data_IF_653982824330
#
_entry.id   IF_653982824330
#
_cell.length_a   1.000
_cell.length_b   1.000
_cell.length_c   1.000
_cell.angle_alpha   90.00
_cell.angle_beta   90.00
_cell.angle_gamma   90.00
#
_symmetry.space_group_name_H-M   'P 1'
#
loop_
_entity.id
_entity.type
_entity.pdbx_description
1 polymer ?
#
# COMPACT_ATOMS: atom_id res chain seq x y z
N UNK A 1 7.09 3.52 -19.98
CA UNK A 1 5.89 4.65 -20.87
C UNK A 1 4.81 3.26 -20.26
N UNK A 2 5.16 1.70 -20.70
CA UNK A 2 4.18 1.31 -20.62
C UNK A 2 3.41 0.86 -19.56
N UNK A 3 4.08 1.39 -18.32
CA UNK A 3 3.16 0.74 -16.89
C UNK A 3 2.57 1.89 -16.53
N UNK A 4 2.63 3.35 -17.00
CA UNK A 4 2.13 4.66 -17.15
C UNK A 4 0.46 4.61 -18.19
N UNK A 5 0.86 4.22 -19.15
CA UNK A 5 0.08 3.26 -20.13
C UNK A 5 -1.47 2.44 -19.36
N UNK A 6 -0.66 1.50 -18.83
CA UNK A 6 -1.07 0.45 -18.63
C UNK A 6 -2.37 1.13 -16.98
N UNK A 7 -1.70 1.65 -16.26
CA UNK A 7 -2.13 2.46 -15.02
C UNK A 7 -3.82 3.50 -15.59
N UNK A 8 -3.37 4.12 -16.62
CA UNK A 8 -4.07 5.01 -17.21
C UNK A 8 -5.25 4.08 -17.99
N UNK A 9 -5.27 3.08 -19.15
CA UNK A 9 -6.21 2.45 -19.50
C UNK A 9 -7.23 2.12 -18.07
N UNK A 10 -6.50 1.64 -16.74
CA UNK A 10 -7.20 0.94 -15.89
C UNK A 10 -7.81 2.33 -15.19
N UNK A 11 -7.73 3.56 -15.32
CA UNK A 11 -8.36 4.69 -14.80
C UNK A 11 -10.21 4.80 -15.92
N UNK A 12 -9.24 4.51 -17.14
CA UNK A 12 -10.71 4.71 -18.37
C UNK A 12 -11.37 3.81 -18.24
N UNK A 13 -11.05 2.48 -17.56
CA UNK A 13 -12.29 1.40 -17.56
C UNK A 13 -13.19 2.15 -16.33
N UNK A 14 -12.92 3.25 -15.57
CA UNK A 14 -13.69 3.38 -14.61
C UNK A 14 -14.48 4.63 -15.08
N UNK A 15 -13.80 5.99 -15.93
CA UNK A 15 -14.25 6.95 -16.42
C UNK A 15 -14.96 6.91 -17.70
N UNK A 16 -15.13 5.56 -18.44
CA UNK A 16 -15.58 5.02 -19.68
C UNK A 16 -16.48 3.18 -19.49
N UNK A 17 -17.77 3.15 -18.47
CA UNK A 17 -17.83 1.90 -18.01
C UNK A 17 -18.31 1.34 -19.43
N UNK A 18 -18.51 1.79 -21.10
CA UNK A 18 -19.50 1.45 -21.62
C UNK A 18 -18.55 0.72 -22.46
N UNK A 19 -17.34 0.89 -21.96
CA UNK A 19 -15.71 0.07 -22.94
C UNK A 19 -15.25 -0.41 -21.72
N UNK A 20 -15.56 -0.37 -20.47
CA UNK A 20 -14.64 -0.93 -19.38
C UNK A 20 -14.17 -2.50 -19.85
N UNK A 21 -14.41 -3.28 -19.96
CA UNK A 21 -13.87 -4.44 -20.34
C UNK A 21 -12.72 -4.44 -21.32
N UNK A 22 -12.89 -3.64 -22.50
CA UNK A 22 -11.72 -2.87 -23.42
C UNK A 22 -10.59 -2.55 -22.58
N UNK A 23 -10.61 -1.34 -21.95
CA UNK A 23 -9.74 -0.66 -20.95
C UNK A 23 -8.93 -1.52 -20.52
N UNK A 24 -10.03 -2.56 -19.44
CA UNK A 24 -9.29 -3.30 -18.20
C UNK A 24 -8.60 -4.64 -19.16
N UNK A 25 -8.54 -5.11 -20.12
CA UNK A 25 -8.07 -5.65 -20.81
C UNK A 25 -6.71 -5.33 -21.97
N UNK A 26 -6.96 -3.79 -22.56
CA UNK A 26 -5.87 -3.27 -22.35
C UNK A 26 -4.93 -2.56 -21.45
N UNK A 27 -5.15 -2.91 -20.13
CA UNK A 27 -4.44 -2.49 -18.87
C UNK A 27 -3.65 -3.84 -18.14
N UNK A 28 -3.91 -5.06 -18.32
CA UNK A 28 -3.54 -6.36 -18.09
C UNK A 28 -2.59 -6.42 -19.78
N UNK A 29 -3.00 -6.55 -20.98
CA UNK A 29 -2.00 -6.37 -22.00
C UNK A 29 -0.58 -5.57 -21.72
N UNK A 30 -0.60 -4.46 -21.64
CA UNK A 30 0.02 -3.01 -21.39
C UNK A 30 1.21 -3.29 -20.19
N UNK A 31 0.62 -4.00 -19.10
CA UNK A 31 1.35 -4.07 -17.36
C UNK A 31 1.90 -5.69 -17.67
N UNK A 32 1.54 -6.68 -18.36
CA UNK A 32 2.26 -7.58 -19.13
C UNK A 32 3.84 -7.70 -19.45
N UNK A 33 3.36 -6.72 -20.81
CA UNK A 33 4.78 -6.23 -21.47
C UNK A 33 5.54 -5.07 -20.67
N UNK A 34 5.12 -4.75 -19.49
CA UNK A 34 5.99 -3.86 -18.60
C UNK A 34 6.46 -4.35 -17.74
N UNK A 35 5.88 -5.63 -17.49
CA UNK A 35 7.02 -6.64 -16.56
C UNK A 35 8.19 -7.71 -17.18
N UNK A 36 7.77 -7.33 -18.60
CA UNK A 36 8.46 -8.73 -18.98
C UNK A 36 9.60 -7.71 -19.97
N UNK A 37 9.71 -6.34 -20.07
CA UNK A 37 10.77 -5.22 -20.42
C UNK A 37 11.19 -5.25 -19.19
N UNK A 38 11.04 -4.41 -18.24
CA UNK A 38 11.35 -4.86 -16.36
C UNK A 38 12.73 -5.76 -16.51
N UNK A 39 12.09 -6.64 -16.44
CA UNK A 39 12.82 -8.06 -16.14
C UNK A 39 13.96 -8.13 -16.59
N UNK A 40 14.21 -7.64 -18.13
CA UNK A 40 15.09 -7.36 -19.56
C UNK A 40 15.69 -6.61 -18.99
N UNK A 41 15.67 -5.70 -18.32
CA UNK A 41 16.82 -4.25 -17.98
C UNK A 41 17.52 -4.53 -16.42
N UNK A 42 17.50 -5.72 -15.86
CA UNK A 42 17.92 -6.22 -14.77
C UNK A 42 19.38 -5.86 -14.29
N UNK A 43 20.27 -5.61 -15.23
CA UNK A 43 21.64 -5.68 -15.51
C UNK A 43 22.31 -4.54 -16.02
N UNK A 44 21.37 -3.64 -16.43
CA UNK A 44 21.75 -2.14 -17.18
C UNK A 44 22.46 -1.07 -15.49
N UNK A 45 23.15 -1.16 -15.25
CA UNK A 45 23.83 -0.14 -14.28
C UNK A 45 23.45 1.39 -14.40
N UNK A 46 23.48 2.07 -13.78
CA UNK A 46 23.40 3.82 -14.07
C UNK A 46 22.39 4.48 -13.04
N UNK A 47 22.69 5.61 -12.36
CA UNK A 47 21.80 6.29 -12.09
C UNK A 47 20.43 6.48 -12.46
N UNK A 48 20.42 6.59 -13.79
CA UNK A 48 19.27 7.41 -14.70
C UNK A 48 18.54 5.91 -15.04
N UNK A 49 18.76 4.82 -15.21
CA UNK A 49 18.38 3.82 -15.01
C UNK A 49 17.72 2.82 -13.90
N UNK A 50 18.32 3.44 -12.79
CA UNK A 50 17.60 3.01 -11.49
C UNK A 50 16.60 4.09 -10.96
N UNK A 51 16.60 5.29 -11.62
CA UNK A 51 15.39 6.10 -11.16
C UNK A 51 13.89 5.88 -11.99
N UNK A 52 14.23 5.06 -13.36
CA UNK A 52 13.41 4.48 -13.94
C UNK A 52 12.66 3.36 -13.75
N UNK A 53 13.71 2.83 -13.46
CA UNK A 53 13.29 1.29 -12.50
C UNK A 53 12.03 1.41 -11.18
N UNK A 54 13.04 2.11 -10.60
CA UNK A 54 12.31 3.24 -8.96
C UNK A 54 10.87 3.71 -9.06
N UNK A 55 10.60 4.78 -10.69
CA UNK A 55 9.38 5.37 -10.84
C UNK A 55 8.40 3.97 -11.37
N UNK A 56 8.53 2.87 -12.43
CA UNK A 56 8.61 2.04 -12.81
C UNK A 56 7.65 1.01 -11.91
N UNK A 57 8.46 0.47 -10.72
CA UNK A 57 7.82 -0.08 -9.66
C UNK A 57 7.42 0.57 -8.56
N UNK A 58 7.04 1.39 -8.57
CA UNK A 58 6.31 2.36 -7.88
C UNK A 58 4.92 2.59 -8.52
N UNK A 59 4.89 2.93 -9.78
CA UNK A 59 3.69 3.04 -10.62
C UNK A 59 2.89 1.36 -10.70
N UNK A 60 3.85 0.39 -10.78
CA UNK A 60 2.94 -0.94 -10.86
C UNK A 60 2.88 -1.32 -9.48
N UNK A 61 3.48 -1.27 -8.68
CA UNK A 61 2.86 -1.72 -6.68
C UNK A 61 1.48 -0.88 -6.83
N UNK A 62 1.39 0.46 -7.29
CA UNK A 62 0.16 1.57 -7.37
C UNK A 62 -1.38 0.62 -7.94
N UNK A 63 -0.76 0.40 -9.37
CA UNK A 63 -1.82 -0.29 -9.73
C UNK A 63 -2.26 -1.88 -10.06
N UNK A 64 -1.38 -2.59 -9.28
CA UNK A 64 -1.81 -3.58 -8.60
C UNK A 64 -2.67 -3.67 -7.21
N UNK A 65 -2.45 -2.88 -6.61
CA UNK A 65 -2.81 -2.28 -5.30
C UNK A 65 -4.71 -1.73 -5.64
N UNK A 66 -4.18 -0.84 -6.34
CA UNK A 66 -6.12 -0.24 -7.15
C UNK A 66 -6.59 -1.32 -7.77
N UNK A 67 -5.84 -2.26 -8.32
CA UNK A 67 -6.95 -3.42 -8.58
C UNK A 67 -7.47 -4.15 -8.03
N UNK A 68 -6.45 -4.46 -6.75
CA UNK A 68 -7.16 -5.39 -5.89
C UNK A 68 -8.12 -4.72 -5.10
N UNK A 69 -7.76 -3.54 -4.91
CA UNK A 69 -9.22 -2.66 -4.01
C UNK A 69 -10.58 -2.76 -4.58
N UNK A 70 -10.86 -2.85 -6.04
CA UNK A 70 -11.55 -2.81 -6.72
C UNK A 70 -12.26 -4.00 -7.14
N UNK A 71 -11.94 -5.11 -6.78
CA UNK A 71 -12.13 -6.48 -6.85
C UNK A 71 -13.27 -6.94 -6.08
N UNK A 72 -14.85 -6.57 -6.34
CA UNK A 72 -15.64 -6.49 -5.07
C UNK A 72 -16.26 -8.11 -5.74
N UNK A 73 -15.69 -8.83 -6.14
CA UNK A 73 -16.05 -10.19 -6.87
C UNK A 73 -15.42 -11.50 -6.07
N UNK A 74 -14.46 -10.95 -4.76
CA UNK A 74 -13.27 -12.05 -4.35
C UNK A 74 -14.29 -12.47 -2.80
N UNK A 75 -14.15 -13.53 -2.77
CA UNK A 75 -13.74 -14.32 -1.17
C UNK A 75 -12.77 -13.12 -0.11
N UNK A 76 -13.06 -13.28 0.90
CA UNK A 76 -11.61 -12.85 1.63
C UNK A 76 -10.89 -13.26 1.46
N UNK A 77 -10.01 -14.56 1.54
CA UNK A 77 -9.17 -15.46 1.76
C UNK A 77 -8.28 -14.74 0.07
N UNK A 78 -9.75 -14.93 -0.69
CA UNK A 78 -8.78 -14.84 -2.23
C UNK A 78 -8.46 -13.07 -2.59
N UNK A 79 -9.29 -12.22 -2.15
CA UNK A 79 -8.54 -10.88 -1.96
C UNK A 79 -7.70 -10.72 -1.07
N UNK A 80 -7.44 -11.20 0.03
CA UNK A 80 -6.10 -11.22 0.88
C UNK A 80 -5.02 -11.60 0.38
N UNK A 81 -4.87 -12.86 -0.27
CA UNK A 81 -4.13 -13.53 -0.89
C UNK A 81 -3.08 -12.62 -2.42
N UNK A 82 -4.00 -11.77 -3.05
CA UNK A 82 -3.83 -10.78 -4.06
C UNK A 82 -3.63 -9.52 -3.41
N UNK A 83 -4.09 -9.08 -2.16
CA UNK A 83 -3.77 -7.79 -1.79
C UNK A 83 -2.41 -8.12 -1.29
N UNK A 84 -1.66 -9.20 -0.31
CA UNK A 84 -0.34 -9.26 0.17
C UNK A 84 0.79 -9.64 -1.45
N UNK A 85 0.49 -10.60 -1.94
CA UNK A 85 1.27 -10.27 -3.50
C UNK A 85 1.06 -8.85 -3.47
N UNK A 86 0.34 -7.97 -4.10
CA UNK A 86 0.73 -6.75 -4.43
C UNK A 86 1.29 -5.75 -3.72
N UNK A 87 1.28 -5.78 -2.47
CA UNK A 87 1.75 -4.94 -0.97
C UNK A 87 3.77 -6.04 -1.76
N UNK A 88 3.74 -7.18 -1.15
CA UNK A 88 5.20 -7.25 -1.30
C UNK A 88 5.68 -7.05 -2.84
N UNK A 89 4.68 -6.95 -4.25
CA UNK A 89 5.38 -6.21 -5.43
C UNK A 89 5.84 -5.02 -5.13
N UNK A 90 4.95 -4.18 -4.90
CA UNK A 90 4.71 -2.87 -4.08
C UNK A 90 6.57 -2.50 -3.54
N UNK A 91 6.54 -3.57 -2.57
CA UNK A 91 8.10 -3.33 -1.35
C UNK A 91 9.11 -3.35 -1.97
N UNK A 92 9.17 -3.99 -3.44
CA UNK A 92 9.89 -4.37 -4.36
C UNK A 92 11.03 -3.14 -4.70
N UNK A 93 10.31 -1.75 -4.52
CA UNK A 93 10.47 -0.75 -4.59
C UNK A 93 12.08 -0.15 -3.32
N UNK A 94 11.68 -0.96 -2.17
CA UNK A 94 12.84 -0.59 -1.35
C UNK A 94 13.83 -1.12 -1.93
N UNK A 95 13.73 -2.63 -2.51
CA UNK A 95 15.06 -3.29 -3.16
C UNK A 95 16.04 -2.61 -4.71
N UNK A 96 14.79 -1.96 -5.17
CA UNK A 96 15.33 -0.89 -6.31
C UNK A 96 16.01 0.39 -5.83
N UNK A 97 15.51 0.70 -4.83
CA UNK A 97 16.07 2.12 -4.06
C UNK A 97 17.58 1.54 -3.39
N UNK A 98 17.46 0.40 -2.76
CA UNK A 98 18.95 -0.08 -2.25
C UNK A 98 20.20 -0.27 -3.44
N UNK A 99 19.77 -0.41 -4.33
CA UNK A 99 20.63 -0.17 -5.45
C UNK A 99 21.77 1.04 -5.61
N UNK A 100 21.23 2.27 -4.88
CA UNK A 100 21.85 3.10 -4.97
C UNK A 100 21.69 4.24 -4.14
N UNK A 101 23.08 5.40 -3.96
CA UNK A 101 22.91 6.02 -2.61
C UNK A 101 21.69 6.84 -2.55
N UNK A 102 20.76 6.84 -1.85
CA UNK A 102 19.37 7.93 -1.40
C UNK A 102 19.56 9.07 -1.59
N UNK A 103 21.08 9.72 -1.28
CA UNK A 103 21.24 10.99 -2.00
C UNK A 103 21.34 11.18 -3.04
N UNK A 104 22.08 10.54 -3.47
CA UNK A 104 22.49 10.41 -5.13
C UNK A 104 21.20 10.08 -6.02
N UNK A 105 19.99 9.93 -5.30
CA UNK A 105 19.03 9.50 -6.27
C UNK A 105 17.86 10.80 -5.85
N UNK A 106 17.86 11.23 -4.96
CA UNK A 106 17.61 13.11 -4.23
C UNK A 106 18.31 13.73 -5.36
N UNK A 107 19.21 13.99 -5.61
CA UNK A 107 20.23 14.96 -6.57
C UNK A 107 19.53 15.19 -8.01
N UNK A 108 18.82 14.03 -8.41
CA UNK A 108 18.07 13.67 -9.46
C UNK A 108 17.04 14.94 -9.86
N UNK A 109 16.45 14.98 -10.88
CA UNK A 109 15.11 15.92 -11.34
C UNK A 109 14.18 15.18 -10.60
N UNK A 110 13.98 14.27 -10.36
CA UNK A 110 12.93 13.38 -9.50
C UNK A 110 13.32 13.44 -7.95
N UNK A 111 14.02 13.81 -7.76
CA UNK A 111 13.98 13.80 -5.95
C UNK A 111 12.98 14.53 -5.34
N UNK A 112 12.30 16.17 -6.01
CA UNK A 112 11.38 16.69 -5.22
C UNK A 112 10.02 15.68 -5.51
N UNK A 113 9.85 14.96 -6.15
CA UNK A 113 8.88 14.12 -6.81
C UNK A 113 8.68 13.04 -5.78
N UNK A 114 10.00 12.22 -5.26
CA UNK A 114 10.32 11.40 -4.43
C UNK A 114 10.32 11.72 -2.80
N UNK A 115 10.19 13.35 -2.80
CA UNK A 115 10.52 13.78 -0.92
C UNK A 115 9.19 14.41 -1.03
N UNK A 116 8.11 14.97 -1.80
CA UNK A 116 7.26 16.00 -1.61
C UNK A 116 5.89 14.71 -1.11
N UNK A 117 5.96 15.63 0.57
CA UNK A 117 4.90 14.71 1.37
C UNK A 117 5.78 13.16 1.70
N UNK A 118 6.67 13.41 2.18
CA UNK A 118 7.53 12.51 2.64
C UNK A 118 7.81 13.83 4.12
N UNK A 119 7.46 13.20 4.82
CA UNK A 119 8.13 14.05 6.29
C UNK A 119 9.70 13.60 6.65
N UNK A 120 10.03 14.61 6.73
CA UNK A 120 11.73 13.60 7.21
C UNK A 120 11.95 12.83 9.15
N UNK A 121 10.58 13.75 9.66
CA UNK A 121 10.41 13.12 10.78
C UNK A 121 9.04 12.13 11.02
N UNK A 122 9.29 11.73 10.08
CA UNK A 122 7.85 10.81 9.92
C UNK A 122 8.00 9.57 10.91
N UNK A 123 9.10 8.94 11.01
CA UNK A 123 8.75 8.50 12.19
C UNK A 123 9.44 8.87 13.74
N UNK A 124 9.32 10.24 13.68
CA UNK A 124 10.28 11.01 15.12
C UNK A 124 8.77 11.48 15.65
N UNK A 125 7.57 11.33 15.20
CA UNK A 125 6.78 12.04 15.77
C UNK A 125 5.57 11.44 16.88
N UNK A 126 5.52 12.21 17.91
CA UNK A 126 4.85 11.58 19.25
C UNK A 126 3.12 11.47 18.63
N UNK A 127 2.84 10.51 18.15
CA UNK A 127 1.10 10.56 18.20
C UNK A 127 0.95 9.90 19.45
N UNK A 128 -0.14 10.32 19.83
CA UNK A 128 -1.02 9.58 20.72
C UNK A 128 -1.33 8.16 19.70
N UNK A 129 -1.57 7.22 20.61
CA UNK A 129 -1.38 6.03 19.97
C UNK A 129 -2.59 5.14 20.02
N UNK A 130 -3.11 4.47 19.42
CA UNK A 130 -4.70 4.14 19.85
C UNK A 130 -4.61 2.66 20.79
N UNK A 131 -4.68 3.16 22.20
CA UNK A 131 -4.37 2.65 23.09
C UNK A 131 -5.38 0.99 23.07
N UNK A 132 -6.48 0.80 22.54
CA UNK A 132 -6.79 -0.15 22.44
C UNK A 132 -6.74 -1.78 21.45
N UNK A 133 -5.98 -1.02 20.50
CA UNK A 133 -5.08 -1.66 19.34
C UNK A 133 -3.75 -2.02 20.16
N UNK A 134 -3.10 -1.52 20.23
CA UNK A 134 -1.58 -1.59 21.11
C UNK A 134 -1.88 -2.76 22.20
N UNK A 135 -3.09 -2.58 23.13
CA UNK A 135 -3.13 -3.06 24.34
C UNK A 135 -3.56 -4.71 23.58
N UNK A 136 -4.07 -4.82 22.56
CA UNK A 136 -4.31 -5.69 21.67
C UNK A 136 -3.54 -6.69 21.32
N UNK A 137 -2.24 -5.59 20.49
CA UNK A 137 -0.83 -6.55 19.90
C UNK A 137 -0.07 -6.73 21.42
N UNK A 138 0.34 -6.27 22.15
CA UNK A 138 0.91 -6.36 23.28
C UNK A 138 0.49 -7.70 24.15
N UNK A 139 -1.05 -7.76 24.52
CA UNK A 139 -0.94 -8.80 24.98
C UNK A 139 -1.56 -10.08 23.94
N UNK A 140 -1.45 -9.96 23.12
CA UNK A 140 -1.67 -11.99 21.94
C UNK A 140 -0.73 -12.55 22.19
N UNK A 141 -1.16 -13.40 23.19
CA UNK A 141 -0.16 -14.53 23.30
C UNK A 141 0.38 -15.45 22.23
N UNK A 142 0.28 -15.28 21.25
CA UNK A 142 0.51 -16.05 20.16
C UNK A 142 1.78 -15.23 19.27
N UNK A 143 2.23 -14.20 19.48
CA UNK A 143 2.94 -12.97 18.46
C UNK A 143 4.38 -13.62 20.04
N UNK A 144 5.11 -13.64 19.04
CA UNK A 144 6.57 -13.30 19.42
C UNK A 144 7.04 -11.92 18.84
N UNK A 145 8.29 -11.73 19.75
CA UNK A 145 8.67 -10.03 19.41
C UNK A 145 8.95 -9.58 18.40
N UNK A 146 9.50 -10.21 17.16
CA UNK A 146 9.42 -9.69 16.19
C UNK A 146 8.14 -9.44 15.41
N UNK A 147 6.76 -10.11 15.39
CA UNK A 147 5.36 -10.23 15.21
C UNK A 147 4.63 -9.05 15.50
N UNK A 148 4.81 -8.73 16.98
CA UNK A 148 4.74 -7.67 17.67
C UNK A 148 4.89 -6.24 17.03
N UNK A 149 6.38 -6.11 17.49
CA UNK A 149 7.11 -4.98 16.15
C UNK A 149 6.60 -5.00 15.06
N UNK A 150 6.32 -5.75 14.26
CA UNK A 150 5.71 -6.02 13.13
C UNK A 150 4.43 -4.87 12.90
N UNK A 151 3.23 -5.69 13.30
CA UNK A 151 2.01 -5.63 14.04
C UNK A 151 1.96 -3.70 14.26
N UNK A 152 3.16 -3.28 15.25
CA UNK A 152 3.22 -2.21 15.88
C UNK A 152 3.36 -1.08 14.67
N UNK A 153 4.61 -1.26 14.31
CA UNK A 153 5.30 -1.15 12.72
C UNK A 153 3.80 -0.37 11.83
N UNK A 154 3.51 -1.57 11.37
CA UNK A 154 2.55 -1.36 10.54
C UNK A 154 0.96 -0.42 11.26
N UNK A 155 0.83 -0.58 12.46
CA UNK A 155 0.04 0.21 13.21
C UNK A 155 0.25 1.61 13.14
N UNK A 156 1.47 1.71 14.10
CA UNK A 156 2.20 3.41 13.69
C UNK A 156 2.04 4.04 12.58
N UNK A 157 2.76 3.35 11.47
CA UNK A 157 2.41 4.47 10.39
C UNK A 157 0.73 4.68 9.47
N UNK A 158 -0.02 3.76 10.05
CA UNK A 158 -1.52 4.42 9.77
C UNK A 158 -1.72 5.46 10.82
N UNK A 159 -1.69 5.26 12.04
CA UNK A 159 -2.15 6.42 12.98
C UNK A 159 -1.49 7.67 12.55
N UNK A 160 0.34 7.77 12.78
CA UNK A 160 1.34 8.66 11.88
C UNK A 160 -0.18 8.94 10.41
N UNK A 161 -0.10 8.73 9.36
CA UNK A 161 -1.14 8.67 8.32
C UNK A 161 -2.46 9.90 8.81
N UNK A 162 -2.59 8.92 9.70
CA UNK A 162 -4.47 9.76 9.96
C UNK A 162 -3.92 11.18 10.69
N UNK A 163 -2.91 11.24 11.18
CA UNK A 163 -2.59 12.46 12.18
C UNK A 163 -2.16 13.13 10.88
N UNK A 164 -1.47 12.77 10.46
CA UNK A 164 -0.86 13.75 9.33
C UNK A 164 -2.25 14.52 8.33
N UNK A 165 -3.23 13.72 8.27
CA UNK A 165 -4.40 13.98 7.37
C UNK A 165 -5.41 15.18 8.10
N UNK A 166 -5.22 15.05 9.70
CA UNK A 166 -6.00 16.16 10.58
C UNK A 166 -5.11 17.11 10.45
N UNK A 167 -3.61 17.51 10.46
CA UNK A 167 -3.12 18.98 10.63
C UNK A 167 -2.97 19.47 8.72
N UNK A 168 -3.37 20.71 8.79
CA UNK A 168 -3.43 21.03 7.25
C UNK A 168 -2.18 21.43 7.01
N UNK A 169 -0.84 21.54 7.51
CA UNK A 169 0.14 21.55 6.73
C UNK A 169 0.65 20.51 6.21
N UNK A 170 0.58 19.20 6.43
CA UNK A 170 0.94 17.88 6.76
C UNK A 170 -0.28 17.36 5.85
N UNK A 171 -1.21 17.68 5.79
CA UNK A 171 -2.08 16.65 4.54
C UNK A 171 -1.51 15.79 4.14
N UNK A 172 -0.88 16.09 2.64
CA UNK A 172 0.36 15.82 1.71
C UNK A 172 0.72 14.40 2.06
N UNK A 173 1.29 14.52 3.01
CA UNK A 173 2.24 13.43 3.88
C UNK A 173 1.34 12.70 4.59
N UNK A 174 -0.10 12.78 5.05
CA UNK A 174 -1.32 11.91 5.33
C UNK A 174 -1.78 11.15 3.89
N UNK A 175 -2.16 11.56 3.20
CA UNK A 175 -2.16 10.96 1.96
C UNK A 175 -1.33 10.73 0.60
N UNK A 176 0.00 10.92 1.46
CA UNK A 176 0.86 9.90 0.56
C UNK A 176 1.23 8.53 1.29
N UNK A 177 0.90 8.74 2.69
CA UNK A 177 1.11 7.49 3.61
C UNK A 177 -0.13 6.60 3.28
N UNK A 178 -0.88 6.73 2.66
CA UNK A 178 -2.01 6.23 1.91
C UNK A 178 -1.23 4.82 0.93
N UNK A 179 -0.33 5.50 -0.02
CA UNK A 179 -0.04 4.86 -1.18
C UNK A 179 1.47 4.16 -0.83
N UNK A 180 2.02 4.49 0.07
CA UNK A 180 3.21 3.94 0.91
C UNK A 180 3.81 3.53 1.87
N UNK A 181 2.18 3.57 3.15
CA UNK A 181 2.06 2.16 4.01
C UNK A 181 2.45 0.73 2.95
N UNK A 182 1.98 0.16 2.26
CA UNK A 182 2.29 -1.07 1.43
C UNK A 182 3.60 -1.05 1.34
N UNK A 183 4.64 -0.05 0.82
CA UNK A 183 5.64 0.03 0.68
C UNK A 183 6.78 -0.75 2.16
N UNK A 184 6.41 0.58 3.01
CA UNK A 184 6.82 0.59 4.51
C UNK A 184 6.45 -0.66 5.61
N UNK A 185 5.62 -1.37 5.50
CA UNK A 185 5.16 -2.27 6.49
C UNK A 185 6.10 -3.45 6.38
N UNK A 186 6.65 -4.20 7.19
CA UNK A 186 7.29 -5.04 7.50
C UNK A 186 7.44 -6.59 6.96
N UNK A 187 8.06 -6.87 6.06
CA UNK A 187 7.63 -8.24 5.81
C UNK A 187 6.60 -9.09 6.38
N UNK A 188 7.54 -9.21 7.89
CA UNK A 188 6.61 -10.28 9.20
C UNK A 188 5.41 -9.58 9.13
N UNK A 189 4.80 -8.54 8.76
CA UNK A 189 3.01 -8.50 9.19
C UNK A 189 2.76 -8.56 7.76
N UNK A 190 3.54 -8.83 6.71
CA UNK A 190 2.69 -9.50 5.60
C UNK A 190 2.42 -11.04 5.59
N UNK A 191 3.65 -11.83 6.19
CA UNK A 191 3.39 -13.13 6.18
C UNK A 191 2.71 -13.03 7.47
N UNK A 192 1.98 -12.48 8.40
CA UNK A 192 1.10 -12.83 9.62
C UNK A 192 -0.52 -12.39 8.79
N UNK A 193 -0.60 -11.38 7.73
CA UNK A 193 -1.88 -11.22 6.50
C UNK A 193 -1.83 -12.80 6.16
N UNK A 194 -0.72 -13.01 5.16
CA UNK A 194 -0.73 -14.15 4.69
C UNK A 194 -1.56 -15.90 5.43
N UNK A 195 -0.78 -15.46 7.01
CA UNK A 195 -1.33 -16.48 7.98
C UNK A 195 -2.89 -16.02 8.18
N UNK A 196 -3.44 -14.94 8.05
CA UNK A 196 -4.78 -14.77 8.04
C UNK A 196 -5.00 -14.46 10.29
N UNK A 197 -4.11 -13.94 10.35
CA UNK A 197 -3.74 -14.22 12.33
C UNK A 197 -4.56 -12.74 12.33
N UNK A 198 -6.11 -13.17 13.45
CA UNK A 198 -6.88 -11.52 13.33
C UNK A 198 -6.20 -10.59 13.94
N UNK A 199 -5.16 -10.91 14.96
CA UNK A 199 -4.90 -9.41 15.59
C UNK A 199 -4.07 -8.57 14.51
N UNK A 200 -3.55 -9.32 13.37
CA UNK A 200 -2.67 -8.51 12.02
C UNK A 200 -3.96 -8.49 11.37
N UNK A 201 -4.80 -8.83 10.71
CA UNK A 201 -6.22 -8.24 9.96
C UNK A 201 -7.40 -6.88 10.96
N UNK A 202 -6.86 -7.24 11.89
CA UNK A 202 -7.19 -5.46 13.00
C UNK A 202 -6.74 -4.46 12.36
N UNK A 203 -5.21 -4.79 12.52
CA UNK A 203 -4.39 -3.48 12.13
C UNK A 203 -4.96 -3.26 10.38
N UNK A 204 -5.13 -4.44 9.77
CA UNK A 204 -5.34 -4.33 8.03
C UNK A 204 -6.79 -3.30 7.91
N UNK A 205 -7.54 -3.69 9.17
CA UNK A 205 -8.32 -3.06 9.45
C UNK A 205 -8.62 -1.52 9.56
N UNK A 206 -7.62 -0.92 10.54
CA UNK A 206 -7.28 0.29 10.88
C UNK A 206 -6.61 0.80 9.69
N UNK A 207 -6.04 0.05 8.98
CA UNK A 207 -5.62 1.01 7.57
C UNK A 207 -7.13 0.89 6.52
N UNK A 208 -7.98 0.27 6.33
CA UNK A 208 -8.79 0.31 5.30
C UNK A 208 -10.11 1.41 5.98
N UNK A 209 -9.90 1.86 6.89
CA UNK A 209 -10.21 2.82 7.82
C UNK A 209 -9.49 3.93 7.21
N UNK A 210 -8.11 4.34 7.40
CA UNK A 210 -7.51 5.21 6.76
C UNK A 210 -8.11 5.61 5.35
N UNK A 211 -7.85 4.06 4.75
CA UNK A 211 -8.38 4.05 3.55
C UNK A 211 -9.12 5.49 3.00
N UNK A 212 -10.70 5.16 4.00
CA UNK A 212 -11.95 5.74 3.65
C UNK A 212 -11.69 7.14 3.48
N UNK A 213 -10.81 7.97 4.10
CA UNK A 213 -10.11 9.35 3.92
C UNK A 213 -9.45 9.56 2.63
N UNK A 214 -9.32 8.38 1.57
CA UNK A 214 -8.89 8.61 0.61
C UNK A 214 -9.87 8.26 -0.85
N UNK A 215 -11.00 7.67 -0.24
CA UNK A 215 -12.10 7.21 -1.43
C UNK A 215 -12.01 8.27 -2.27
N UNK A 216 -11.64 9.56 -2.30
CA UNK A 216 -12.12 10.31 -4.14
C UNK A 216 -10.90 10.07 -4.80
N UNK A 217 -9.60 9.25 -4.48
CA UNK A 217 -8.72 8.94 -5.41
C UNK A 217 -9.38 7.85 -5.61
N UNK A 218 -9.31 7.71 -7.22
CA UNK A 218 -9.36 6.48 -8.05
C UNK A 218 -9.05 5.46 -7.61
N UNK A 219 -7.93 5.49 -7.31
CA UNK A 219 -6.89 4.18 -7.07
C UNK A 219 -7.71 3.70 -5.73
N UNK A 220 -8.16 4.25 -4.91
CA UNK A 220 -8.83 3.68 -3.35
C UNK A 220 -10.29 3.10 -3.97
N UNK A 221 -11.07 4.61 -4.39
CA UNK A 221 -12.62 4.54 -4.29
C UNK A 221 -13.58 3.67 -3.22
N UNK A 222 -14.25 2.86 -3.30
CA UNK A 222 -15.07 2.66 -1.78
C UNK A 222 -14.20 1.37 -1.58
N UNK A 223 -12.99 0.93 -2.07
CA UNK A 223 -12.33 -0.04 -1.24
C UNK A 223 -12.17 0.15 0.07
N UNK A 224 -11.98 0.84 0.63
CA UNK A 224 -11.46 0.97 1.92
C UNK A 224 -13.08 0.60 2.87
N UNK A 225 -13.89 0.82 3.01
CA UNK A 225 -15.56 0.30 3.22
C UNK A 225 -15.38 -1.21 3.12
N UNK A 226 -15.33 -1.54 1.98
CA UNK A 226 -15.01 -2.98 1.20
C UNK A 226 -14.53 -4.26 2.15
N UNK A 227 -12.97 -3.45 2.32
CA UNK A 227 -12.00 -4.16 2.98
C UNK A 227 -12.59 -4.00 4.72
N UNK A 228 -12.72 -3.10 5.31
CA UNK A 228 -13.69 -3.41 6.24
C UNK A 228 -14.39 -4.38 6.38
N UNK A 229 -15.44 -4.29 5.99
CA UNK A 229 -16.50 -4.86 6.08
C UNK A 229 -16.31 -6.68 5.85
N UNK A 230 -15.46 -7.08 4.68
CA UNK A 230 -14.81 -8.27 4.56
C UNK A 230 -13.96 -8.88 5.61
N UNK A 231 -13.16 -7.81 6.32
CA UNK A 231 -12.35 -8.41 8.03
C UNK A 231 -13.96 -8.54 8.65
N UNK A 232 -14.37 -7.55 8.82
CA UNK A 232 -15.51 -7.75 10.12
C UNK A 232 -16.39 -8.94 10.00
N UNK A 233 -17.07 -9.17 8.72
CA UNK A 233 -17.38 -10.68 8.46
C UNK A 233 -16.71 -11.69 8.40
N UNK A 234 -15.00 -11.40 8.41
CA UNK A 234 -14.57 -12.80 8.45
C UNK A 234 -14.15 -13.43 9.53
N UNK A 235 -14.19 -12.21 11.02
CA UNK A 235 -13.25 -12.25 11.72
C UNK A 235 -14.60 -12.63 12.68
N UNK A 236 -15.64 -11.99 12.61
CA UNK A 236 -17.21 -12.15 13.45
C UNK A 236 -16.90 -11.00 14.32
N UNK A 237 -18.09 -11.60 15.24
CA UNK A 237 -18.70 -9.93 16.18
C UNK A 237 -17.79 -9.98 17.31
N UNK A 238 -17.05 -11.23 17.69
CA UNK A 238 -16.22 -10.88 18.73
C UNK A 238 -15.01 -9.95 18.71
N UNK A 239 -15.20 -9.59 17.39
CA UNK A 239 -13.71 -8.44 17.01
C UNK A 239 -14.14 -6.92 16.69
N UNK A 240 -15.60 -6.74 17.03
CA UNK A 240 -16.23 -5.70 16.60
C UNK A 240 -15.60 -4.64 17.24
N UNK A 241 -15.59 -5.03 18.98
CA UNK A 241 -14.46 -3.83 19.70
C UNK A 241 -13.42 -3.21 19.41
N UNK A 242 -12.62 -3.81 18.21
CA UNK A 242 -10.97 -3.55 18.08
C UNK A 242 -11.27 -2.86 16.05
N UNK A 243 -12.98 -3.10 16.05
CA UNK A 243 -13.24 -2.63 14.18
C UNK A 243 -14.29 -1.19 14.29
N UNK A 244 -13.68 -0.48 15.33
CA UNK A 244 -14.77 0.76 15.38
C UNK A 244 -14.05 1.97 15.37
#
# INVERSE_FOLDING_TARGET
>A
MQGVLAMSARHLSIIRPERSALYLDQAVRLQTRAIKMFNMTHNEGGREKCVARLLFSSVLGRHILADVLRDDGLDFPNFLSRFTQGVRIHGGVKAVAAQQNWVSLLETEFGPLMTRGLAADMCDQIIEPNEVLQSLIAHSPNFNEEERSACEMALRLVDTGLHDLRDPTRVECGRRMMFTWSIMVPDRYISLLERQIPEALVVLARYSMFLHFGRSFWQIGEGGPYLLHAISAYLGPMWQPWLS
#
